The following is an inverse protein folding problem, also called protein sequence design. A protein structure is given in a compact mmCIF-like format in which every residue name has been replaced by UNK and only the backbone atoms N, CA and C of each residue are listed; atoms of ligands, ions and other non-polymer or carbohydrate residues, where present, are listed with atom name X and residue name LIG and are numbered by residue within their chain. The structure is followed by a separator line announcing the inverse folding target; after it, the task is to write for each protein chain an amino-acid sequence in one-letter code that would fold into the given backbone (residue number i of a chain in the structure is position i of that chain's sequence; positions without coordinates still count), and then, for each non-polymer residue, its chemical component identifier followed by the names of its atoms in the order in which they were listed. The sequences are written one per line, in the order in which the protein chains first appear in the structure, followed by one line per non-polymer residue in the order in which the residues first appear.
data_IF_364391386051
#
_entry.id   IF_364391386051
#
_cell.length_a   1.000
_cell.length_b   1.000
_cell.length_c   1.000
_cell.angle_alpha   90.00
_cell.angle_beta   90.00
_cell.angle_gamma   90.00
#
_symmetry.space_group_name_H-M   'P 1'
#
loop_
_entity.id
_entity.type
_entity.pdbx_description
1 polymer ?
#
# COMPACT_ATOMS: atom_id res chain seq x y z
N UNK A 1 -41.84 -44.89 -48.36
CA UNK A 1 -41.32 -43.55 -48.69
C UNK A 1 -41.04 -43.15 -46.68
N UNK A 2 -39.88 -43.46 -46.52
CA UNK A 2 -39.14 -43.17 -44.60
C UNK A 2 -38.66 -42.02 -44.74
N UNK A 3 -39.38 -41.02 -43.73
CA UNK A 3 -38.49 -39.78 -43.86
C UNK A 3 -37.70 -39.81 -42.68
N UNK A 4 -36.59 -39.77 -42.58
CA UNK A 4 -35.84 -39.90 -41.71
C UNK A 4 -35.33 -38.33 -40.90
N UNK A 5 -36.19 -38.42 -39.89
CA UNK A 5 -35.63 -37.34 -38.81
C UNK A 5 -34.44 -37.13 -38.74
N UNK A 6 -33.53 -36.00 -38.90
CA UNK A 6 -32.56 -35.79 -38.11
C UNK A 6 -32.97 -34.83 -36.95
N UNK A 7 -32.21 -35.27 -35.90
CA UNK A 7 -31.94 -34.21 -34.54
C UNK A 7 -30.78 -33.64 -34.35
N UNK A 8 -30.74 -32.65 -34.61
CA UNK A 8 -29.55 -31.66 -34.22
C UNK A 8 -29.32 -31.18 -33.27
N UNK A 9 -28.70 -32.53 -32.22
CA UNK A 9 -27.93 -31.41 -30.66
C UNK A 9 -27.63 -30.32 -30.92
N UNK A 10 -27.83 -29.04 -30.47
CA UNK A 10 -27.16 -28.05 -30.23
C UNK A 10 -26.73 -28.18 -28.74
N UNK A 11 -25.25 -28.74 -28.45
CA UNK A 11 -24.59 -28.57 -27.24
C UNK A 11 -24.30 -26.82 -27.56
N UNK A 12 -25.11 -26.21 -26.42
CA UNK A 12 -24.35 -25.19 -25.83
C UNK A 12 -23.27 -25.34 -24.54
N UNK A 13 -21.91 -24.81 -25.33
CA UNK A 13 -20.81 -24.90 -24.22
C UNK A 13 -20.95 -23.84 -23.60
N UNK A 14 -21.84 -23.71 -22.24
CA UNK A 14 -21.56 -22.44 -21.78
C UNK A 14 -19.58 -22.33 -21.54
N UNK A 15 -19.09 -21.44 -22.27
CA UNK A 15 -18.08 -20.81 -21.76
C UNK A 15 -18.66 -19.89 -20.38
N UNK A 16 -17.91 -20.51 -19.47
CA UNK A 16 -17.50 -19.88 -18.18
C UNK A 16 -16.57 -18.61 -18.17
N UNK A 17 -16.85 -17.53 -18.32
CA UNK A 17 -16.09 -16.57 -18.17
C UNK A 17 -15.21 -17.29 -17.15
N UNK A 18 -14.07 -17.47 -17.16
CA UNK A 18 -13.16 -17.56 -15.99
C UNK A 18 -13.17 -16.14 -15.74
N UNK A 19 -13.48 -15.85 -14.47
CA UNK A 19 -12.71 -14.79 -13.60
C UNK A 19 -11.35 -14.77 -13.92
N UNK A 20 -10.78 -14.01 -14.46
CA UNK A 20 -9.02 -14.14 -14.43
C UNK A 20 -9.28 -13.35 -13.50
N UNK A 21 -9.10 -13.66 -11.94
CA UNK A 21 -8.33 -12.84 -10.94
C UNK A 21 -7.65 -12.14 -11.26
N UNK A 22 -7.26 -11.10 -10.49
CA UNK A 22 -6.08 -9.93 -10.56
C UNK A 22 -4.76 -11.36 -10.48
N UNK A 23 -3.70 -11.36 -11.23
CA UNK A 23 -2.57 -12.06 -10.90
C UNK A 23 -2.52 -11.56 -9.45
N UNK A 24 -1.03 -12.19 -8.51
CA UNK A 24 -0.35 -11.62 -7.86
C UNK A 24 0.33 -11.10 -7.86
N UNK A 25 0.69 -10.40 -7.13
CA UNK A 25 2.01 -10.09 -7.47
C UNK A 25 3.50 -10.36 -7.80
N UNK A 26 3.31 -11.69 -6.62
CA UNK A 26 4.58 -12.81 -7.04
C UNK A 26 4.77 -13.52 -8.56
N UNK A 27 3.07 -12.99 -9.17
CA UNK A 27 3.17 -13.51 -10.68
C UNK A 27 4.51 -13.15 -11.25
N UNK A 28 3.99 -11.90 -11.41
CA UNK A 28 4.52 -10.78 -12.31
C UNK A 28 6.21 -9.63 -12.00
N UNK A 29 6.22 -9.79 -10.78
CA UNK A 29 7.21 -9.36 -9.72
C UNK A 29 8.40 -10.23 -9.68
N UNK A 30 9.21 -10.46 -9.81
CA UNK A 30 10.47 -11.00 -9.51
C UNK A 30 10.79 -10.49 -8.37
N UNK A 31 11.84 -11.07 -7.19
CA UNK A 31 12.41 -10.33 -5.93
C UNK A 31 13.42 -11.12 -6.21
N UNK A 32 14.79 -10.37 -5.97
CA UNK A 32 15.99 -11.40 -5.87
C UNK A 32 17.22 -10.41 -4.92
N UNK A 33 17.58 -11.45 -4.26
CA UNK A 33 18.86 -10.53 -3.11
C UNK A 33 20.10 -10.24 -4.20
N UNK A 34 20.09 -8.67 -3.98
CA UNK A 34 21.30 -8.65 -4.86
C UNK A 34 22.86 -8.83 -3.03
N UNK A 35 22.08 -8.30 -2.08
CA UNK A 35 22.85 -8.25 -0.87
C UNK A 35 22.32 -8.32 0.56
N UNK A 36 23.45 -8.33 1.16
CA UNK A 36 23.09 -9.00 2.82
C UNK A 36 24.60 -7.92 3.77
N UNK A 37 24.30 -7.55 3.97
CA UNK A 37 25.50 -6.62 5.53
C UNK A 37 24.60 -6.83 6.77
N UNK A 38 25.43 -6.99 7.62
CA UNK A 38 25.37 -6.63 9.11
C UNK A 38 25.63 -5.33 9.95
N UNK A 39 24.40 -4.99 10.87
CA UNK A 39 25.02 -3.96 11.08
C UNK A 39 24.76 -3.42 12.66
N UNK A 40 25.09 -2.29 13.43
CA UNK A 40 24.54 -2.37 14.23
C UNK A 40 23.29 -0.85 14.18
N UNK A 41 21.97 -1.13 14.88
CA UNK A 41 21.06 0.06 14.86
C UNK A 41 20.20 -0.70 16.46
N UNK A 42 19.76 0.66 17.01
CA UNK A 42 19.11 0.77 18.22
C UNK A 42 19.54 -0.04 19.12
N UNK A 43 21.43 -0.49 19.22
CA UNK A 43 22.30 -1.50 19.68
C UNK A 43 22.22 -2.46 19.98
N UNK A 44 21.38 -3.06 18.63
CA UNK A 44 21.04 -4.20 18.73
C UNK A 44 21.81 -4.98 16.90
N UNK A 45 22.09 -5.83 17.21
CA UNK A 45 22.34 -6.83 15.51
C UNK A 45 21.34 -6.24 14.44
N UNK A 46 21.28 -5.84 13.63
CA UNK A 46 20.55 -5.63 12.54
C UNK A 46 21.21 -5.96 11.14
N UNK A 47 20.07 -6.36 10.30
CA UNK A 47 20.63 -6.70 8.65
C UNK A 47 20.03 -5.35 7.66
N UNK A 48 20.75 -4.85 7.00
CA UNK A 48 20.79 -4.69 5.85
C UNK A 48 20.39 -5.56 4.46
N UNK A 49 19.29 -5.59 3.86
CA UNK A 49 18.68 -6.52 2.89
C UNK A 49 18.74 -5.97 1.65
N UNK A 50 19.39 -6.04 0.63
CA UNK A 50 19.37 -5.22 -0.50
C UNK A 50 18.38 -5.92 -1.84
N UNK A 51 17.32 -5.77 -2.35
CA UNK A 51 16.74 -6.20 -3.03
C UNK A 51 16.31 -5.38 -4.45
N UNK A 52 16.49 -6.60 -5.36
CA UNK A 52 15.84 -6.26 -7.25
C UNK A 52 14.74 -6.42 -6.93
N UNK A 53 13.40 -5.48 -7.46
CA UNK A 53 12.07 -6.24 -7.74
C UNK A 53 12.20 -6.34 -9.58
N UNK A 54 12.21 -7.06 -10.15
CA UNK A 54 11.98 -7.28 -11.69
C UNK A 54 10.39 -6.94 -11.60
N UNK A 55 9.50 -6.17 -12.26
CA UNK A 55 8.78 -6.01 -13.21
C UNK A 55 8.60 -6.54 -14.73
N UNK A 56 8.97 -8.19 -15.23
CA UNK A 56 9.12 -8.45 -16.52
C UNK A 56 7.85 -7.85 -17.53
N UNK A 57 6.59 -7.79 -17.22
CA UNK A 57 5.09 -7.64 -18.02
C UNK A 57 5.85 -5.92 -18.20
N UNK A 58 6.21 -5.26 -17.63
CA UNK A 58 6.72 -3.75 -18.05
C UNK A 58 8.31 -3.47 -18.22
N UNK A 59 9.14 -4.42 -18.18
CA UNK A 59 10.62 -3.97 -18.29
C UNK A 59 10.94 -3.00 -17.11
N UNK A 60 10.62 -2.99 -16.19
CA UNK A 60 10.90 -2.44 -14.81
C UNK A 60 11.54 -2.47 -13.95
N UNK A 61 12.75 -2.14 -13.69
CA UNK A 61 13.37 -2.91 -12.43
C UNK A 61 13.40 -1.83 -11.16
N UNK A 62 13.24 -2.33 -10.08
CA UNK A 62 13.44 -1.29 -9.06
C UNK A 62 14.69 -1.70 -7.98
N UNK A 63 14.51 -0.86 -6.58
CA UNK A 63 15.33 -1.67 -5.80
C UNK A 63 14.99 -0.62 -4.64
N UNK A 64 15.17 -1.85 -3.51
CA UNK A 64 14.88 -1.37 -2.19
C UNK A 64 15.62 -2.01 -1.21
N UNK A 65 16.05 -1.07 0.17
CA UNK A 65 16.69 -1.58 0.94
C UNK A 65 15.53 -2.11 2.16
N UNK A 66 15.88 -3.36 2.97
CA UNK A 66 14.95 -3.46 4.17
C UNK A 66 15.91 -3.81 5.31
N UNK A 67 15.48 -2.25 6.45
CA UNK A 67 16.36 -2.90 7.56
C UNK A 67 15.83 -4.24 8.38
N UNK A 68 16.32 -4.99 8.61
CA UNK A 68 15.89 -5.92 9.47
C UNK A 68 16.43 -6.11 10.49
N UNK A 69 15.60 -6.41 11.84
CA UNK A 69 15.85 -6.87 13.50
C UNK A 69 15.20 -7.66 13.55
N UNK A 70 16.16 -8.90 14.32
CA UNK A 70 15.57 -9.63 15.13
C UNK A 70 15.31 -9.57 16.83
N UNK A 71 13.91 -10.27 17.31
CA UNK A 71 14.25 -10.29 18.82
C UNK A 71 15.07 -11.06 19.15
N UNK A 72 15.56 -10.73 20.64
CA UNK A 72 16.67 -11.63 21.43
C UNK A 72 15.90 -12.80 21.96
N UNK A 73 14.54 -12.92 21.85
CA UNK A 73 13.56 -13.95 22.49
C UNK A 73 12.81 -14.35 21.44
N UNK A 74 11.88 -15.60 21.79
CA UNK A 74 11.01 -15.69 20.59
C UNK A 74 10.55 -15.07 19.93
N UNK A 75 10.32 -15.49 18.67
CA UNK A 75 9.29 -14.44 18.08
C UNK A 75 8.34 -14.89 17.93
N UNK A 76 6.77 -14.01 18.09
CA UNK A 76 5.64 -13.79 18.08
C UNK A 76 5.18 -13.56 16.56
N UNK A 77 5.99 -12.61 16.02
CA UNK A 77 5.18 -12.06 14.57
C UNK A 77 6.24 -11.03 13.88
N UNK A 78 6.06 -10.79 12.63
CA UNK A 78 6.33 -9.69 12.01
C UNK A 78 5.83 -8.22 12.03
N UNK A 79 7.18 -7.38 12.13
CA UNK A 79 5.96 -6.38 12.11
C UNK A 79 6.94 -5.53 10.70
N UNK A 80 6.13 -5.11 9.54
CA UNK A 80 6.30 -4.55 8.13
C UNK A 80 6.29 -3.30 8.08
N UNK A 81 6.91 -2.04 7.85
CA UNK A 81 6.75 -0.93 7.98
C UNK A 81 7.23 -0.13 7.20
N UNK A 82 6.43 0.87 6.63
CA UNK A 82 6.36 1.69 5.21
C UNK A 82 5.94 2.82 5.51
N UNK A 83 7.18 3.79 5.06
CA UNK A 83 7.11 5.24 5.06
C UNK A 83 5.75 5.90 4.13
N UNK A 84 5.68 7.09 4.23
CA UNK A 84 4.75 8.41 3.28
C UNK A 84 6.32 8.64 2.35
N UNK A 85 4.85 9.16 1.69
CA UNK A 85 5.60 9.83 0.24
C UNK A 85 5.94 8.92 -0.74
N UNK A 86 6.85 8.98 -1.04
CA UNK A 86 7.60 7.86 -2.17
C UNK A 86 8.28 6.88 -1.35
N UNK A 87 8.44 6.46 -0.05
CA UNK A 87 8.87 5.96 1.15
C UNK A 87 10.53 5.30 1.00
N UNK A 88 11.06 6.30 0.79
CA UNK A 88 12.75 6.73 0.29
C UNK A 88 13.08 6.52 1.78
N UNK A 89 12.68 6.67 2.58
CA UNK A 89 13.08 6.70 4.25
C UNK A 89 12.88 5.39 4.98
N UNK A 90 13.63 5.12 5.59
CA UNK A 90 13.04 3.91 6.57
C UNK A 90 12.56 4.51 8.12
N UNK A 91 11.92 3.38 8.27
CA UNK A 91 10.12 4.25 9.40
C UNK A 91 11.32 5.25 10.72
N UNK A 92 11.92 4.17 11.16
CA UNK A 92 12.67 4.31 12.45
C UNK A 92 13.96 5.40 12.47
N UNK A 93 13.72 6.79 12.21
CA UNK A 93 14.14 8.35 11.90
C UNK A 93 14.44 9.18 13.06
N UNK A 94 12.75 9.01 13.43
CA UNK A 94 12.88 10.10 14.81
C UNK A 94 12.60 9.37 15.94
N UNK A 95 12.53 9.70 17.16
CA UNK A 95 12.70 9.77 18.79
C UNK A 95 11.30 8.96 18.68
N UNK A 96 10.17 9.42 18.33
CA UNK A 96 9.06 8.54 18.89
C UNK A 96 8.95 7.07 17.67
N UNK A 97 9.13 7.05 16.23
CA UNK A 97 8.95 6.05 15.71
C UNK A 97 10.12 4.78 15.79
N UNK A 98 11.56 5.63 16.40
CA UNK A 98 12.71 4.76 17.07
C UNK A 98 12.20 3.88 18.17
N UNK A 99 11.49 4.82 19.20
CA UNK A 99 10.70 3.91 20.40
C UNK A 99 9.47 2.85 19.99
N UNK A 100 8.77 3.21 19.16
CA UNK A 100 7.38 2.47 18.53
C UNK A 100 8.37 1.30 18.05
N UNK A 101 9.53 1.08 17.14
CA UNK A 101 10.38 0.29 16.97
C UNK A 101 11.50 -0.68 17.99
N UNK A 102 11.66 0.05 19.03
CA UNK A 102 11.84 -1.29 20.10
C UNK A 102 11.10 -1.75 20.92
N UNK A 103 9.82 -0.88 21.04
CA UNK A 103 8.78 -1.45 21.84
C UNK A 103 8.31 -2.90 21.69
N UNK A 104 7.97 -2.88 19.68
CA UNK A 104 7.82 -3.91 18.74
C UNK A 104 8.87 -4.96 19.10
N UNK A 105 10.26 -4.50 18.89
CA UNK A 105 11.01 -5.44 19.07
C UNK A 105 10.80 -6.37 20.52
N UNK A 106 10.95 -5.51 21.71
CA UNK A 106 10.42 -6.03 23.11
C UNK A 106 9.63 -6.94 23.19
N UNK A 107 8.56 -6.55 22.72
CA UNK A 107 7.51 -7.33 22.49
C UNK A 107 7.69 -9.08 21.89
N UNK A 108 8.57 -8.81 20.91
CA UNK A 108 9.14 -10.51 20.14
C UNK A 108 9.03 -10.27 19.42
N UNK A 109 8.71 -8.82 18.28
CA UNK A 109 8.68 -8.73 16.70
C UNK A 109 9.60 -8.74 16.15
N UNK A 110 9.65 -9.48 15.00
CA UNK A 110 10.71 -9.11 13.95
C UNK A 110 10.26 -7.56 13.46
N UNK A 111 11.32 -7.06 12.92
CA UNK A 111 10.83 -5.69 12.41
C UNK A 111 11.73 -5.69 10.66
N UNK A 112 11.20 -5.41 10.07
CA UNK A 112 10.93 -5.01 8.35
C UNK A 112 10.79 -3.46 8.05
N UNK A 113 12.01 -2.80 7.44
CA UNK A 113 11.48 -1.34 7.60
C UNK A 113 11.93 -1.13 6.23
N UNK A 114 11.26 -1.11 5.07
CA UNK A 114 10.86 -0.99 3.77
C UNK A 114 11.70 0.25 3.25
N UNK A 115 12.47 0.44 2.52
CA UNK A 115 13.20 1.89 2.03
C UNK A 115 13.43 1.84 0.60
N UNK A 116 12.39 2.16 -0.03
CA UNK A 116 12.82 2.39 -1.51
C UNK A 116 13.75 3.50 -1.94
N UNK A 117 14.51 2.73 -2.88
CA UNK A 117 15.66 3.49 -3.57
C UNK A 117 14.79 4.21 -5.06
N UNK A 118 16.24 5.31 -5.20
CA UNK A 118 15.43 6.04 -6.47
C UNK A 118 14.98 7.05 -5.97
N UNK A 119 14.92 8.33 -6.66
CA UNK A 119 14.32 9.70 -6.40
C UNK A 119 12.86 9.85 -6.29
N UNK A 120 12.05 8.93 -6.56
CA UNK A 120 10.84 8.83 -6.69
C UNK A 120 10.70 7.59 -6.10
N UNK A 121 11.78 6.44 -5.33
CA UNK A 121 11.08 5.64 -4.53
C UNK A 121 10.34 4.68 -5.50
N UNK A 122 9.28 4.14 -4.53
CA UNK A 122 8.38 2.99 -5.31
C UNK A 122 7.77 3.68 -6.49
N UNK A 123 7.73 4.98 -6.75
CA UNK A 123 7.15 5.61 -8.34
C UNK A 123 8.40 5.63 -9.23
N UNK A 124 9.63 4.91 -8.78
CA UNK A 124 10.63 4.81 -9.89
C UNK A 124 10.73 4.33 -10.89
N UNK A 125 10.78 4.54 -12.19
CA UNK A 125 9.91 4.18 -13.85
C UNK A 125 8.79 3.82 -13.88
N UNK A 126 7.71 4.26 -13.04
CA UNK A 126 6.27 4.18 -13.11
C UNK A 126 5.73 5.15 -13.90
N UNK A 127 6.18 5.73 -14.49
CA UNK A 127 5.65 6.80 -15.76
C UNK A 127 4.46 6.24 -16.41
N UNK A 128 3.27 6.56 -16.35
CA UNK A 128 2.29 6.69 -17.47
C UNK A 128 1.46 4.64 -16.83
N UNK A 129 2.36 3.98 -15.83
CA UNK A 129 1.54 2.76 -15.74
C UNK A 129 -0.04 2.74 -14.64
N UNK A 130 -0.18 3.92 -14.30
CA UNK A 130 -1.41 3.71 -13.24
C UNK A 130 -0.74 3.67 -11.62
N UNK A 131 -1.49 4.06 -10.81
CA UNK A 131 -1.30 3.49 -9.54
C UNK A 131 -1.30 1.86 -9.10
N UNK A 132 -2.40 1.52 -9.56
CA UNK A 132 -2.07 0.09 -9.02
C UNK A 132 -0.57 -0.82 -9.45
N UNK A 133 -0.78 -0.66 -10.94
CA UNK A 133 0.95 -0.95 -11.15
C UNK A 133 1.69 -0.56 -10.38
N UNK A 134 1.99 0.81 -10.13
CA UNK A 134 2.80 1.24 -9.45
C UNK A 134 3.42 0.32 -8.02
N UNK A 135 1.93 0.56 -7.26
CA UNK A 135 2.43 -0.23 -5.70
C UNK A 135 2.04 -1.89 -5.91
N UNK A 136 2.35 -2.79 -6.97
CA UNK A 136 2.66 -3.79 -7.59
C UNK A 136 3.44 -4.36 -6.19
N UNK A 137 4.83 -4.13 -6.62
CA UNK A 137 5.86 -4.66 -6.22
C UNK A 137 5.69 -4.59 -4.89
N UNK A 138 4.62 -3.70 -3.48
CA UNK A 138 4.64 -3.93 -2.11
C UNK A 138 4.36 -5.31 -1.94
N UNK A 139 3.31 -6.09 -2.55
CA UNK A 139 3.20 -7.23 -2.36
C UNK A 139 4.40 -7.98 -2.75
N UNK A 140 4.54 -8.01 -3.81
CA UNK A 140 5.96 -9.25 -4.08
C UNK A 140 7.00 -8.76 -2.72
N UNK A 141 7.73 -8.17 -2.03
CA UNK A 141 8.53 -7.94 -1.57
C UNK A 141 8.22 -8.58 0.07
N UNK A 142 6.61 -8.24 0.58
CA UNK A 142 5.93 -8.56 1.57
C UNK A 142 6.20 -10.53 1.50
N UNK A 143 5.96 -10.67 0.04
CA UNK A 143 6.12 -12.24 0.16
C UNK A 143 7.02 -12.91 0.17
N UNK A 144 8.24 -12.24 -0.44
CA UNK A 144 9.95 -12.45 -0.10
C UNK A 144 10.10 -12.09 1.29
N UNK A 145 9.37 -11.39 2.08
CA UNK A 145 10.14 -11.31 3.24
C UNK A 145 9.67 -12.44 4.24
N UNK A 146 8.18 -13.00 4.09
CA UNK A 146 7.35 -14.25 4.84
C UNK A 146 8.35 -15.26 4.27
N UNK A 147 8.71 -15.46 3.14
CA UNK A 147 9.57 -16.95 2.54
C UNK A 147 10.88 -16.87 3.06
N UNK A 148 11.83 -15.68 2.67
CA UNK A 148 12.73 -16.14 2.54
C UNK A 148 13.44 -15.40 4.61
N UNK A 149 12.67 -14.60 5.22
CA UNK A 149 13.43 -13.61 6.07
C UNK A 149 12.41 -13.84 7.26
N UNK A 150 11.08 -13.98 7.60
CA UNK A 150 10.59 -13.97 8.70
C UNK A 150 11.05 -15.82 9.50
N UNK A 151 11.12 -15.66 10.62
CA UNK A 151 11.59 -16.76 11.89
C UNK A 151 9.71 -17.38 11.57
N UNK A 152 8.36 -16.43 12.00
CA UNK A 152 7.48 -16.97 12.40
C UNK A 152 6.31 -15.61 11.58
N UNK A 153 5.53 -16.60 10.24
CA UNK A 153 4.23 -16.09 9.37
C UNK A 153 3.29 -16.21 10.19
N UNK A 154 3.11 -16.50 11.23
CA UNK A 154 1.44 -16.49 12.13
C UNK A 154 0.64 -15.54 12.08
N UNK A 155 1.58 -13.91 12.46
CA UNK A 155 1.62 -13.13 13.27
C UNK A 155 2.08 -12.31 12.25
N UNK A 156 1.44 -11.77 10.91
CA UNK A 156 2.52 -10.35 9.89
C UNK A 156 1.08 -9.18 10.05
N UNK A 157 2.02 -8.05 10.73
CA UNK A 157 1.78 -6.59 10.79
C UNK A 157 2.23 -5.63 9.63
N UNK A 158 1.10 -5.57 8.92
CA UNK A 158 1.67 -4.53 7.63
C UNK A 158 1.38 -3.01 8.11
N UNK A 159 2.49 -2.23 8.66
CA UNK A 159 2.31 -0.69 8.88
C UNK A 159 2.96 0.44 7.97
N UNK A 160 1.96 0.97 7.82
CA UNK A 160 1.36 2.07 6.73
C UNK A 160 1.82 3.47 6.73
N UNK A 161 2.33 4.48 6.71
CA UNK A 161 2.02 6.05 6.46
C UNK A 161 1.96 6.84 5.18
N UNK A 162 0.87 7.30 4.91
CA UNK A 162 0.08 7.71 4.11
C UNK A 162 0.42 6.77 2.34
N UNK A 163 1.77 7.52 2.13
CA UNK A 163 2.01 6.83 0.81
C UNK A 163 2.22 5.35 1.30
N UNK A 164 2.99 4.96 2.42
CA UNK A 164 2.83 3.59 2.70
C UNK A 164 1.52 3.54 2.72
N UNK A 165 0.62 3.37 3.78
CA UNK A 165 -0.90 3.02 3.72
C UNK A 165 -1.40 2.82 2.75
N UNK A 166 -1.18 3.63 1.05
CA UNK A 166 -1.90 3.50 0.12
C UNK A 166 -1.06 2.27 -0.58
N UNK A 167 0.41 1.94 -0.78
CA UNK A 167 0.56 0.69 -0.94
C UNK A 167 0.09 -0.90 -0.28
N UNK A 168 -0.29 -0.69 0.96
CA UNK A 168 -0.98 -1.58 1.86
C UNK A 168 -2.80 -1.74 1.39
N UNK A 169 -3.43 -0.61 1.33
CA UNK A 169 -4.92 -0.13 0.67
C UNK A 169 -5.02 -0.77 -0.48
N UNK A 170 -3.90 -0.52 -2.04
CA UNK A 170 -3.72 -1.58 -3.24
C UNK A 170 -3.48 -2.91 -2.95
N UNK A 171 -2.71 -2.88 -2.10
CA UNK A 171 -2.36 -4.56 -2.46
C UNK A 171 -3.27 -5.60 -1.65
N UNK A 172 -4.23 -4.88 -0.78
CA UNK A 172 -5.60 -5.35 -0.28
C UNK A 172 -6.57 -5.36 -0.95
N UNK A 173 -6.43 -4.27 -1.93
CA UNK A 173 -7.94 -4.11 -2.98
C UNK A 173 -7.51 -4.63 -3.84
N UNK A 174 -6.31 -4.87 -4.47
CA UNK A 174 -6.03 -5.24 -6.20
C UNK A 174 -5.09 -6.72 -6.34
N UNK A 175 -4.94 -7.13 -4.95
CA UNK A 175 -3.45 -8.23 -5.04
C UNK A 175 -3.23 -9.06 -4.15
N UNK A 176 -4.48 -9.57 -3.58
CA UNK A 176 -4.94 -10.14 -2.57
C UNK A 176 -3.84 -10.59 -1.25
N UNK A 177 -3.40 -9.16 -1.15
CA UNK A 177 -2.37 -9.35 -0.04
C UNK A 177 -2.66 -9.70 1.47
N UNK A 178 -4.59 -9.69 1.58
CA UNK A 178 -4.96 -10.62 2.40
C UNK A 178 -4.49 -12.27 3.15
N UNK A 179 -3.69 -12.80 1.86
CA UNK A 179 -3.00 -13.88 1.97
C UNK A 179 -1.63 -13.80 2.43
N UNK A 180 -1.28 -12.66 2.65
CA UNK A 180 0.52 -12.40 2.93
C UNK A 180 0.39 -11.56 4.68
N UNK A 181 -0.71 -10.82 5.08
CA UNK A 181 -0.64 -10.15 6.18
C UNK A 181 -2.35 -10.65 6.85
N UNK A 182 -1.92 -10.48 8.48
CA UNK A 182 -3.29 -10.49 9.42
C UNK A 182 -3.69 -9.64 9.41
N UNK A 183 -2.83 -8.46 9.39
CA UNK A 183 -3.59 -6.79 10.26
C UNK A 183 -2.53 -5.83 9.48
N UNK A 184 -3.48 -5.10 8.85
CA UNK A 184 -2.85 -3.90 8.87
C UNK A 184 -2.89 -2.24 9.33
N UNK A 185 -2.30 -1.61 9.64
CA UNK A 185 -2.24 -0.64 10.70
C UNK A 185 -2.47 0.28 9.31
N UNK A 186 -3.40 1.09 9.28
CA UNK A 186 -3.28 2.59 8.01
C UNK A 186 -2.83 4.08 9.45
N UNK A 187 -1.86 4.92 8.30
CA UNK A 187 -2.12 5.91 9.03
C UNK A 187 -1.87 6.96 8.30
N UNK A 188 -2.53 8.04 8.43
CA UNK A 188 -2.98 9.16 7.74
C UNK A 188 -2.88 9.06 6.23
N UNK A 189 -4.16 7.73 6.08
CA UNK A 189 -4.75 7.49 4.76
C UNK A 189 -5.89 6.27 5.22
N UNK A 190 -5.66 5.56 3.62
CA UNK A 190 -4.71 5.54 2.07
C UNK A 190 -5.54 7.36 1.94
N UNK A 191 -4.26 8.48 2.03
CA UNK A 191 -4.60 9.75 1.18
C UNK A 191 -5.81 9.98 -0.18
N UNK A 192 -5.83 8.74 -1.05
CA UNK A 192 -6.54 9.06 -1.59
C UNK A 192 -7.32 7.19 -1.89
N UNK A 193 -8.03 7.61 -2.03
CA UNK A 193 -9.44 6.23 -1.92
C UNK A 193 -9.96 6.22 -3.27
N UNK A 194 -10.87 7.78 -3.48
CA UNK A 194 -11.02 7.40 -4.86
C UNK A 194 -10.47 9.18 -5.59
N UNK A 195 -9.62 8.83 -6.85
CA UNK A 195 -9.02 10.29 -7.26
C UNK A 195 -9.65 10.95 -7.72
N UNK A 196 -10.58 10.83 -8.66
CA UNK A 196 -11.73 12.11 -8.75
C UNK A 196 -11.98 13.03 -7.91
N UNK A 197 -12.48 12.48 -6.58
CA UNK A 197 -13.09 13.18 -5.80
C UNK A 197 -11.73 13.70 -4.53
N UNK A 198 -10.51 13.12 -4.89
CA UNK A 198 -9.64 13.73 -3.92
C UNK A 198 -9.04 15.26 -5.09
N UNK A 199 -9.23 14.67 -6.65
CA UNK A 199 -8.25 15.88 -6.88
C UNK A 199 -9.24 17.09 -7.35
N UNK A 200 -10.74 16.56 -7.93
CA UNK A 200 -11.66 17.68 -8.65
C UNK A 200 -12.91 17.53 -7.72
N UNK A 201 -12.89 16.61 -6.80
CA UNK A 201 -14.54 16.39 -5.84
C UNK A 201 -14.60 17.58 -4.69
N UNK A 202 -15.33 17.69 -4.28
CA UNK A 202 -16.01 18.46 -2.98
C UNK A 202 -14.93 18.92 -2.10
N UNK A 203 -15.16 20.07 -1.43
CA UNK A 203 -13.83 20.28 -0.06
C UNK A 203 -14.02 19.03 0.68
N UNK A 204 -14.80 18.38 1.59
CA UNK A 204 -14.38 17.41 2.25
C UNK A 204 -13.97 16.32 2.17
N UNK A 205 -14.03 16.03 0.94
CA UNK A 205 -13.19 14.46 -0.05
C UNK A 205 -12.11 15.39 -0.65
N UNK A 206 -11.56 16.05 -0.95
CA UNK A 206 -10.63 16.85 -2.10
C UNK A 206 -9.24 16.99 -0.79
N UNK A 207 -8.54 16.57 -1.22
CA UNK A 207 -7.05 16.59 -0.88
C UNK A 207 -6.20 17.43 -0.88
N UNK A 208 -5.63 17.71 -0.24
CA UNK A 208 -5.20 19.03 -0.08
C UNK A 208 -3.43 19.27 0.29
N UNK A 209 -2.43 18.87 -1.33
CA UNK A 209 -1.03 18.66 -0.92
C UNK A 209 -0.46 19.66 -0.84
N UNK A 210 0.38 20.18 -0.33
CA UNK A 210 0.74 21.41 0.10
C UNK A 210 2.00 21.23 -1.69
N UNK A 211 2.26 22.61 -1.89
CA UNK A 211 3.10 22.86 -3.44
C UNK A 211 3.59 22.10 -4.29
N UNK A 212 2.48 20.99 -4.51
CA UNK A 212 3.21 20.09 -5.94
C UNK A 212 3.93 19.44 -5.86
N UNK A 213 4.43 18.86 -4.90
CA UNK A 213 5.60 17.94 -4.29
C UNK A 213 4.55 16.55 -3.55
N UNK A 214 3.98 15.78 -4.44
CA UNK A 214 3.17 14.90 -3.40
C UNK A 214 2.14 14.68 -4.47
N UNK A 215 0.96 13.64 -3.92
CA UNK A 215 -0.33 13.44 -4.48
C UNK A 215 -0.60 14.02 -6.45
N UNK A 216 -0.41 15.49 -6.72
CA UNK A 216 -1.41 15.37 -7.88
C UNK A 216 -0.12 15.57 -8.67
N UNK A 217 1.41 16.29 -8.36
CA UNK A 217 2.34 15.88 -9.35
C UNK A 217 2.66 14.34 -9.47
N UNK A 218 2.58 13.78 -8.56
CA UNK A 218 3.09 12.67 -9.13
C UNK A 218 1.83 11.52 -9.46
N UNK A 219 0.21 11.99 -9.37
CA UNK A 219 -0.36 11.30 -10.14
C UNK A 219 -0.23 11.67 -11.80
N UNK A 220 -0.05 12.91 -12.03
CA UNK A 220 0.59 13.06 -13.55
C UNK A 220 1.49 12.32 -13.82
N UNK A 221 2.18 12.32 -12.94
CA UNK A 221 3.55 11.41 -13.50
C UNK A 221 3.70 9.94 -13.64
N UNK A 222 2.65 9.45 -12.49
CA UNK A 222 2.72 8.04 -12.71
C UNK A 222 1.42 7.95 -13.83
N UNK A 223 0.54 8.71 -14.20
CA UNK A 223 -0.04 8.56 -15.68
C UNK A 223 0.58 9.04 -17.12
N UNK A 224 1.28 9.59 -16.99
CA UNK A 224 1.87 10.12 -17.65
C UNK A 224 1.50 11.42 -18.32
N UNK A 225 0.85 12.21 -17.63
CA UNK A 225 0.53 13.60 -17.93
C UNK A 225 1.42 14.75 -17.51
N UNK A 226 2.46 14.48 -17.13
CA UNK A 226 3.21 15.47 -16.38
C UNK A 226 4.06 16.28 -17.74
N UNK A 227 4.34 15.79 -18.60
CA UNK A 227 4.17 16.83 -19.56
C UNK A 227 3.15 17.19 -20.76
N UNK A 228 2.31 16.76 -20.49
CA UNK A 228 0.95 16.69 -21.52
C UNK A 228 -0.02 17.59 -21.08
N UNK A 229 -0.18 17.86 -19.97
CA UNK A 229 -1.71 18.82 -19.35
C UNK A 229 -1.48 18.70 -18.09
N UNK A 230 -0.67 18.43 -17.29
CA UNK A 230 -0.34 18.62 -15.68
C UNK A 230 -1.96 18.47 -15.29
N UNK A 231 -3.03 17.49 -15.59
CA UNK A 231 -4.46 17.65 -14.97
C UNK A 231 -4.70 17.43 -14.17
N UNK A 232 -4.14 16.97 -13.16
CA UNK A 232 -4.27 17.11 -11.44
C UNK A 232 -3.60 17.76 -10.96
N UNK A 233 -2.51 18.12 -11.28
CA UNK A 233 -1.66 19.13 -10.38
C UNK A 233 -2.21 20.62 -10.67
N UNK A 234 -2.94 20.97 -12.22
CA UNK A 234 -3.59 22.00 -12.49
C UNK A 234 -5.16 21.93 -11.68
N UNK A 235 -5.21 20.92 -11.23
CA UNK A 235 -7.21 21.14 -11.13
C UNK A 235 -7.84 22.10 -11.88
N UNK A 236 -7.72 21.34 -12.96
CA UNK A 236 -8.85 21.69 -14.04
C UNK A 236 -9.97 21.63 -14.06
N UNK A 237 -11.02 22.82 -13.85
CA UNK A 237 -12.02 22.58 -13.50
C UNK A 237 -12.98 21.34 -14.34
N UNK A 238 -12.58 21.49 -15.70
CA UNK A 238 -13.40 20.58 -16.91
C UNK A 238 -12.14 19.60 -16.93
N UNK A 239 -12.01 18.46 -16.45
CA UNK A 239 -10.62 17.33 -16.93
C UNK A 239 -11.48 16.92 -18.15
N UNK A 240 -10.82 16.50 -19.14
CA UNK A 240 -11.25 15.60 -20.08
C UNK A 240 -11.85 14.05 -19.74
N UNK A 241 -12.40 13.41 -20.72
CA UNK A 241 -13.21 12.89 -19.83
C UNK A 241 -12.12 11.33 -19.73
N UNK A 242 -11.42 10.91 -20.29
CA UNK A 242 -10.33 10.15 -20.19
C UNK A 242 -9.58 10.05 -18.99
N UNK A 243 -9.37 11.83 -18.40
CA UNK A 243 -8.57 11.53 -17.20
C UNK A 243 -9.39 11.22 -16.68
N UNK A 244 -10.54 11.37 -16.04
CA UNK A 244 -11.40 11.04 -14.98
C UNK A 244 -11.87 9.34 -15.53
N UNK A 245 -11.86 8.77 -16.73
CA UNK A 245 -11.60 7.53 -16.68
C UNK A 245 -10.28 6.74 -15.96
N UNK A 246 -9.64 6.86 -16.57
CA UNK A 246 -8.07 6.89 -15.99
C UNK A 246 -8.03 6.99 -14.48
N UNK A 247 -8.15 7.72 -13.91
CA UNK A 247 -7.77 8.46 -12.67
C UNK A 247 -9.27 7.22 -11.70
N UNK A 248 -10.62 7.11 -12.19
CA UNK A 248 -11.63 6.15 -11.63
C UNK A 248 -11.07 3.82 -11.55
N UNK A 249 -10.02 4.19 -12.86
CA UNK A 249 -9.32 2.87 -12.80
C UNK A 249 -8.49 3.02 -11.87
N UNK A 250 -7.50 3.95 -11.80
CA UNK A 250 -6.59 3.71 -10.57
C UNK A 250 -6.79 3.92 -9.28
N UNK A 251 -8.69 3.96 -8.60
CA UNK A 251 -8.90 4.39 -7.85
C UNK A 251 -9.26 3.18 -6.69
N UNK A 252 -8.90 3.10 -5.79
CA UNK A 252 -9.34 1.98 -4.43
C UNK A 252 -10.52 1.45 -4.62
N UNK A 253 -11.50 2.62 -4.68
CA UNK A 253 -12.72 2.63 -4.85
C UNK A 253 -13.31 3.00 -6.67
N UNK A 254 -12.59 1.85 -6.95
CA UNK A 254 -13.01 2.40 -8.56
C UNK A 254 -14.70 1.33 -9.17
N UNK A 255 -15.34 2.17 -9.94
CA UNK A 255 -16.45 1.81 -10.40
C UNK A 255 -16.53 1.17 -11.76
N UNK A 256 -15.52 1.48 -12.30
CA UNK A 256 -15.30 0.84 -13.97
C UNK A 256 -14.07 -0.69 -13.75
N UNK A 257 -13.51 -1.02 -12.92
CA UNK A 257 -12.36 -2.13 -12.54
C UNK A 257 -13.29 -2.99 -11.31
N UNK A 258 -13.10 -4.02 -10.72
CA UNK A 258 -13.10 -5.29 -9.66
C UNK A 258 -12.26 -4.79 -8.77
N UNK A 259 -12.97 -3.95 -7.38
CA UNK A 259 -11.98 -4.04 -6.49
C UNK A 259 -12.98 -5.27 -5.36
N UNK A 260 -11.82 -5.81 -4.74
CA UNK A 260 -11.88 -6.50 -3.08
C UNK A 260 -11.99 -5.51 -2.42
N UNK A 261 -13.26 -5.20 -1.50
CA UNK A 261 -13.72 -4.49 -0.33
C UNK A 261 -13.90 -5.82 0.87
N UNK A 262 -13.76 -6.55 1.47
CA UNK A 262 -13.78 -7.84 2.00
C UNK A 262 -12.69 -8.81 2.14
N UNK A 263 -11.81 -8.64 3.09
CA UNK A 263 -10.39 -8.87 3.35
C UNK A 263 -10.37 -9.84 4.97
N UNK A 264 -9.67 -11.01 4.81
CA UNK A 264 -9.56 -11.74 6.60
C UNK A 264 -8.30 -10.73 6.70
N UNK A 265 -8.00 -10.00 6.56
CA UNK A 265 -6.95 -9.05 7.22
C UNK A 265 -7.96 -7.88 8.15
N UNK A 266 -7.19 -7.80 9.47
CA UNK A 266 -7.99 -6.73 10.23
C UNK A 266 -7.31 -5.44 9.88
N UNK A 267 -8.11 -4.76 9.55
CA UNK A 267 -7.53 -3.11 9.25
C UNK A 267 -7.97 -2.23 11.03
N UNK A 268 -7.08 -1.82 10.72
CA UNK A 268 -6.76 -0.33 11.79
C UNK A 268 -6.19 0.77 11.14
N UNK A 269 -7.31 1.94 11.45
CA UNK A 269 -6.59 2.74 10.72
C UNK A 269 -6.30 4.22 12.05
N UNK A 270 -5.76 4.75 11.95
CA UNK A 270 -4.79 6.11 12.70
C UNK A 270 -4.73 7.41 12.19
N UNK A 271 -5.97 7.83 12.24
CA UNK A 271 -5.91 9.69 11.49
C UNK A 271 -5.60 11.17 12.34
N UNK A 272 -5.17 12.06 12.16
CA UNK A 272 -5.66 13.06 12.76
C UNK A 272 -6.62 14.19 11.88
N UNK A 273 -6.51 15.43 12.24
CA UNK A 273 -7.27 16.34 11.32
C UNK A 273 -6.11 17.31 10.15
N UNK A 274 -5.48 16.27 9.68
CA UNK A 274 -4.45 16.90 9.02
C UNK A 274 -4.70 17.66 7.95
N UNK A 275 -3.85 18.48 7.27
CA UNK A 275 -4.32 20.06 6.28
C UNK A 275 -4.47 19.05 4.69
N UNK A 276 -3.70 17.85 4.47
CA UNK A 276 -3.99 17.35 3.28
C UNK A 276 -5.34 16.27 3.23
N UNK A 277 -5.97 16.84 3.86
CA UNK A 277 -7.58 16.02 4.17
C UNK A 277 -7.21 14.26 4.15
N UNK A 278 -6.62 13.78 4.24
CA UNK A 278 -6.16 12.36 4.29
C UNK A 278 -7.27 11.40 4.99
N UNK A 279 -7.53 12.04 6.43
CA UNK A 279 -8.68 11.71 6.92
C UNK A 279 -10.07 11.63 5.99
N UNK A 280 -10.12 12.64 5.32
CA UNK A 280 -11.93 12.70 4.30
C UNK A 280 -11.50 11.39 3.50
N UNK A 281 -10.37 11.18 2.69
CA UNK A 281 -10.31 10.02 1.86
C UNK A 281 -10.00 8.77 2.64
N UNK A 282 -9.40 8.69 3.70
CA UNK A 282 -9.07 6.93 4.70
C UNK A 282 -10.93 6.70 4.97
N UNK A 283 -11.47 8.39 5.31
CA UNK A 283 -12.83 7.27 6.11
C UNK A 283 -13.78 7.13 4.60
N UNK A 284 -13.46 7.90 3.56
CA UNK A 284 -14.12 6.95 2.22
C UNK A 284 -13.76 5.88 1.77
N UNK A 285 -12.98 5.16 2.17
CA UNK A 285 -12.05 4.01 1.91
C UNK A 285 -12.81 2.89 3.38
N UNK A 286 -12.40 3.40 3.89
CA UNK A 286 -12.58 2.81 5.86
C UNK A 286 -14.72 2.48 5.51
N UNK A 287 -15.47 3.27 5.31
CA UNK A 287 -16.94 2.94 4.91
C UNK A 287 -17.18 2.19 4.00
N UNK A 288 -16.28 2.14 3.05
CA UNK A 288 -16.81 0.91 1.67
C UNK A 288 -16.07 -0.54 2.23
N UNK A 289 -15.39 -0.65 2.80
CA UNK A 289 -14.41 -1.79 3.54
C UNK A 289 -15.47 -2.71 4.19
N UNK A 290 -15.94 -3.88 4.03
CA UNK A 290 -16.89 -4.75 4.29
C UNK A 290 -16.13 -5.65 5.91
N UNK A 291 -14.92 -6.06 5.72
CA UNK A 291 -14.13 -6.87 6.90
C UNK A 291 -13.98 -6.05 8.06
N UNK A 292 -13.45 -6.75 9.23
CA UNK A 292 -13.22 -6.12 10.47
C UNK A 292 -12.33 -4.90 10.54
N UNK A 293 -12.32 -4.20 11.14
CA UNK A 293 -12.03 -2.74 10.78
C UNK A 293 -12.40 -1.35 12.12
N UNK A 294 -11.16 -0.87 12.21
CA UNK A 294 -10.90 0.07 13.84
C UNK A 294 -10.80 1.44 12.99
N UNK A 295 -11.33 2.02 13.45
CA UNK A 295 -11.07 3.74 13.39
C UNK A 295 -10.52 4.39 14.66
N UNK A 296 -9.62 5.16 14.56
CA UNK A 296 -9.02 5.69 15.52
C UNK A 296 -8.55 7.02 15.05
N UNK A 297 -9.28 8.10 15.67
CA UNK A 297 -8.97 9.41 15.45
C UNK A 297 -8.20 10.21 16.86
N UNK A 298 -7.04 10.89 16.08
CA UNK A 298 -6.17 11.46 17.48
C UNK A 298 -6.35 12.87 17.63
N UNK A 299 -7.22 12.92 19.02
CA UNK A 299 -8.27 14.76 18.95
C UNK A 299 -6.73 15.96 18.83
N UNK A 300 -7.05 17.15 18.79
CA UNK A 300 -6.27 18.10 18.89
C UNK A 300 -5.04 18.22 17.90
N UNK A 301 -4.73 16.76 17.31
CA UNK A 301 -3.66 16.82 16.58
C UNK A 301 -3.83 17.15 14.72
N UNK A 302 -2.97 17.80 13.78
CA UNK A 302 -3.25 18.29 12.82
C UNK A 302 -1.99 17.73 12.04
N UNK A 303 -1.33 16.93 12.42
CA UNK A 303 0.13 16.56 11.86
C UNK A 303 0.12 15.05 10.76
N UNK A 304 0.19 15.72 9.60
CA UNK A 304 -0.06 14.33 9.08
C UNK A 304 0.93 12.75 9.02
N UNK A 305 2.37 13.56 9.93
CA UNK A 305 3.17 12.35 10.51
C UNK A 305 2.37 12.08 11.98
N UNK A 306 2.03 11.25 11.49
CA UNK A 306 1.39 10.73 12.97
C UNK A 306 2.17 9.58 13.77
N UNK A 307 2.66 9.01 13.09
CA UNK A 307 3.73 7.70 13.60
C UNK A 307 5.23 8.62 14.44
N UNK A 308 5.26 10.03 14.24
CA UNK A 308 6.52 10.95 14.43
C UNK A 308 6.17 11.76 15.65
N UNK A 309 4.50 12.40 16.19
CA UNK A 309 3.94 12.51 17.11
C UNK A 309 3.49 11.49 18.05
N UNK A 310 3.87 12.13 19.72
CA UNK A 310 3.93 11.29 21.29
C UNK A 310 2.41 10.93 20.71
N UNK A 311 1.22 11.31 20.71
CA UNK A 311 -0.28 10.95 21.32
C UNK A 311 -0.40 9.89 19.71
N UNK A 312 0.26 9.75 18.84
CA UNK A 312 0.15 8.34 17.93
C UNK A 312 0.58 7.71 17.79
N UNK A 313 2.34 8.08 18.29
CA UNK A 313 3.24 6.52 18.54
C UNK A 313 2.51 5.71 19.13
N UNK A 314 1.95 6.62 20.59
CA UNK A 314 1.84 5.81 22.34
C UNK A 314 0.26 5.13 21.47
N UNK A 315 -0.63 5.29 20.74
CA UNK A 315 -1.64 4.92 20.20
C UNK A 315 -1.49 3.58 18.80
N UNK A 316 -0.19 4.03 18.32
CA UNK A 316 0.52 2.99 17.74
C UNK A 316 0.74 1.58 18.28
N UNK A 317 1.46 1.93 19.56
CA UNK A 317 2.38 0.86 20.49
C UNK A 317 1.03 -0.19 20.98
N UNK A 318 -0.17 0.83 21.33
CA UNK A 318 -1.29 0.42 22.12
C UNK A 318 -1.44 -1.14 21.45
N UNK A 319 -2.07 -0.54 20.56
CA UNK A 319 -2.41 -1.37 19.10
C UNK A 319 -1.75 -2.23 18.70
N UNK A 320 -0.30 -2.30 18.40
CA UNK A 320 0.22 -3.20 18.17
C UNK A 320 0.77 -4.57 19.47
N UNK A 321 0.51 -3.66 20.41
CA UNK A 321 0.12 -4.89 21.97
C UNK A 321 -1.13 -5.30 21.66
N UNK A 322 -2.11 -5.03 21.44
CA UNK A 322 -3.33 -5.96 21.69
C UNK A 322 -3.43 -6.44 20.44
N UNK A 323 -2.68 -6.99 18.92
CA UNK A 323 -2.29 -7.67 18.41
C UNK A 323 -1.67 -8.96 18.82
N UNK A 324 -0.82 -9.03 19.60
CA UNK A 324 -0.11 -10.39 20.06
C UNK A 324 -0.70 -10.78 21.34
#
# INVERSE_FOLDING_TARGET
MQIRTIIILFSLTFLGCANEGNPSPSEIDLVKLISRSSITYLNRPASIIKLEIQSEDLNIIRYVEIRAIKPSTATKGALVLSTGGFGTNYYGIGLETNTTLNFAINLGLETFEIKWLGSQGWGTETAGIGYPTAVRAYGAILRYLKEKEMTNTKNIIAHGGSGGSFQIAYGLTRFNLENDINHAILIAGPPTADLNQAIFGDKALKSYWPDGIGGFRTTDYIHGWDNQGNYCQNRSQNPPDFVLKELDKSSLLSTSVTTDLNYKTNLIFINTNDETNADGQGRLYFDAIQSDKQWHYIPDETSHDVGGITAGAMKIREIIQTLL
#
